data_IF_511604878739
#
_entry.id   IF_511604878739
#
_cell.length_a   1.000
_cell.length_b   1.000
_cell.length_c   1.000
_cell.angle_alpha   90.00
_cell.angle_beta   90.00
_cell.angle_gamma   90.00
#
_symmetry.space_group_name_H-M   'P 1'
#
loop_
_entity.id
_entity.type
_entity.pdbx_description
1 polymer ?
#
# COMPACT_ATOMS: atom_id res chain seq x y z
N UNK A 1 38.50 -4.17 19.03
CA UNK A 1 37.70 -5.37 20.17
C UNK A 1 37.47 -6.25 18.74
N UNK A 2 37.85 -7.32 18.55
CA UNK A 2 36.95 -8.75 17.94
C UNK A 2 35.45 -8.38 17.48
N UNK A 3 35.15 -8.36 16.25
CA UNK A 3 33.59 -8.75 16.13
C UNK A 3 33.60 -10.19 16.17
N UNK A 4 32.74 -10.61 17.14
CA UNK A 4 32.34 -12.12 17.25
C UNK A 4 31.60 -12.51 16.20
N UNK A 5 32.21 -13.32 15.68
CA UNK A 5 31.64 -13.76 13.99
C UNK A 5 30.36 -14.26 14.14
N UNK A 6 29.63 -15.06 15.35
CA UNK A 6 28.40 -15.41 16.30
C UNK A 6 27.43 -14.22 15.98
N UNK A 7 27.56 -12.72 16.09
CA UNK A 7 26.83 -12.40 16.49
C UNK A 7 27.00 -11.25 14.99
N UNK A 8 28.02 -10.87 14.03
CA UNK A 8 27.64 -10.44 12.52
C UNK A 8 27.17 -11.47 11.89
N UNK A 9 27.08 -12.90 11.97
CA UNK A 9 26.43 -13.96 11.61
C UNK A 9 25.13 -13.83 12.17
N UNK A 10 24.48 -14.07 12.84
CA UNK A 10 23.26 -13.34 13.88
C UNK A 10 22.51 -12.26 12.86
N UNK A 11 23.06 -11.29 12.77
CA UNK A 11 22.94 -10.10 12.47
C UNK A 11 22.29 -9.82 10.67
N UNK A 12 23.38 -10.48 10.66
CA UNK A 12 23.11 -10.87 8.63
C UNK A 12 21.73 -11.56 8.03
N UNK A 13 21.57 -12.87 9.57
CA UNK A 13 20.28 -14.16 9.29
C UNK A 13 19.06 -13.18 9.63
N UNK A 14 19.51 -12.41 10.61
CA UNK A 14 18.28 -11.29 11.41
C UNK A 14 17.71 -10.32 9.73
N UNK A 15 18.49 -9.66 9.06
CA UNK A 15 18.63 -8.74 8.39
C UNK A 15 17.63 -9.20 6.99
N UNK A 16 18.23 -11.21 6.36
CA UNK A 16 18.32 -11.63 5.42
C UNK A 16 16.72 -12.26 6.03
N UNK A 17 16.10 -12.82 7.01
CA UNK A 17 15.23 -12.75 7.26
C UNK A 17 14.24 -11.95 7.09
N UNK A 18 14.37 -10.78 7.35
CA UNK A 18 13.42 -9.73 7.34
C UNK A 18 13.22 -8.96 6.03
N UNK A 19 14.24 -9.23 5.09
CA UNK A 19 14.39 -8.87 3.76
C UNK A 19 13.41 -10.35 2.97
N UNK A 20 13.24 -11.43 3.75
CA UNK A 20 12.68 -12.23 2.92
C UNK A 20 11.42 -12.32 3.21
N UNK A 21 11.13 -11.79 4.59
CA UNK A 21 9.55 -12.19 5.06
C UNK A 21 9.17 -10.57 4.49
N UNK A 22 10.04 -9.74 4.17
CA UNK A 22 9.27 -8.47 3.32
C UNK A 22 8.71 -8.91 1.60
N UNK A 23 9.58 -9.58 0.99
CA UNK A 23 9.50 -10.03 -0.38
C UNK A 23 8.49 -11.04 -0.28
N UNK A 24 8.22 -11.87 0.46
CA UNK A 24 7.34 -12.90 0.51
C UNK A 24 5.97 -12.56 0.19
N UNK A 25 5.85 -10.97 1.74
CA UNK A 25 4.65 -10.20 1.84
C UNK A 25 4.24 -9.52 0.64
N UNK A 26 5.37 -9.11 -0.31
CA UNK A 26 4.94 -8.72 -1.75
C UNK A 26 4.43 -9.32 -2.33
N UNK A 27 5.33 -11.12 -2.39
CA UNK A 27 4.50 -11.66 -3.62
C UNK A 27 3.39 -12.56 -3.53
N UNK A 28 2.71 -12.76 -2.29
CA UNK A 28 1.88 -13.61 -1.96
C UNK A 28 0.33 -12.35 -1.90
N UNK A 29 0.70 -11.49 -2.59
CA UNK A 29 -0.68 -10.46 -2.92
C UNK A 29 -1.05 -9.58 -1.44
N UNK A 30 -0.23 -8.48 -1.29
CA UNK A 30 -0.79 -6.93 -1.07
C UNK A 30 -1.39 -7.13 -0.13
N UNK A 31 -1.35 -7.44 1.53
CA UNK A 31 -1.74 -6.90 2.43
C UNK A 31 -0.42 -5.88 2.96
N UNK A 32 0.51 -5.95 2.71
CA UNK A 32 1.75 -4.55 3.36
C UNK A 32 2.83 -4.55 2.58
N UNK A 33 3.52 -3.57 2.14
CA UNK A 33 4.81 -3.43 2.03
C UNK A 33 5.19 -1.90 2.65
N UNK A 34 5.80 -2.03 3.79
CA UNK A 34 5.92 -0.78 4.23
C UNK A 34 7.20 -0.06 4.11
N UNK A 35 7.12 0.93 3.68
CA UNK A 35 8.61 1.70 3.08
C UNK A 35 9.74 1.77 3.80
N UNK A 36 9.54 0.90 4.94
CA UNK A 36 10.35 0.60 5.57
C UNK A 36 11.37 -0.62 4.99
N UNK A 37 10.40 -1.53 4.09
CA UNK A 37 11.32 -2.33 3.54
C UNK A 37 13.20 -2.19 3.28
N UNK A 38 12.88 -1.80 2.69
CA UNK A 38 14.16 -1.05 1.72
C UNK A 38 15.31 -0.34 3.11
N UNK A 39 14.67 0.14 4.29
CA UNK A 39 15.45 0.37 5.62
C UNK A 39 15.61 -1.10 6.46
N UNK A 40 14.56 -1.97 6.80
CA UNK A 40 14.59 -2.73 7.48
C UNK A 40 15.72 -3.54 7.73
N UNK A 41 16.56 -3.83 6.62
CA UNK A 41 17.82 -4.52 6.76
C UNK A 41 18.63 -3.89 7.59
N UNK A 42 19.02 -2.41 7.44
CA UNK A 42 19.88 -1.45 7.70
C UNK A 42 19.13 -1.10 9.99
N UNK A 43 17.62 -1.03 9.60
CA UNK A 43 17.55 -0.83 11.08
C UNK A 43 17.49 -2.31 11.86
N UNK A 44 17.10 -3.61 12.08
CA UNK A 44 17.91 -4.34 12.15
C UNK A 44 19.10 -4.85 12.06
N UNK A 45 19.82 -4.40 11.37
CA UNK A 45 21.25 -4.38 11.72
C UNK A 45 21.85 -3.26 13.14
N UNK A 46 20.97 -2.54 12.80
CA UNK A 46 21.15 -1.53 13.55
C UNK A 46 20.82 -1.54 15.16
N UNK A 47 20.15 -2.26 15.58
CA UNK A 47 19.20 -2.91 16.38
C UNK A 47 19.79 -3.94 17.27
N UNK A 48 20.56 -4.63 16.34
CA UNK A 48 21.10 -6.21 16.65
C UNK A 48 22.99 -5.32 17.49
N UNK A 49 23.25 -4.59 17.09
CA UNK A 49 24.47 -3.94 17.41
C UNK A 49 24.46 -2.77 18.58
N UNK A 50 23.31 -2.50 18.37
CA UNK A 50 23.02 -1.28 19.70
C UNK A 50 23.63 -1.63 21.02
N UNK A 51 23.72 -2.95 21.69
CA UNK A 51 24.40 -2.85 22.56
C UNK A 51 25.65 -2.83 22.74
N UNK A 52 26.81 -2.99 21.65
CA UNK A 52 28.49 -2.21 21.64
C UNK A 52 28.12 -0.24 21.53
N UNK A 53 27.25 0.08 21.38
CA UNK A 53 26.93 1.81 21.66
C UNK A 53 27.23 1.82 23.13
N UNK A 54 27.07 1.20 23.99
CA UNK A 54 26.73 1.32 25.30
C UNK A 54 25.57 2.03 26.35
N UNK A 55 25.35 2.35 26.67
CA UNK A 55 24.09 2.66 27.43
C UNK A 55 23.04 3.86 26.61
N UNK A 56 23.50 4.69 25.89
CA UNK A 56 23.20 5.36 24.77
C UNK A 56 22.26 4.33 23.88
N UNK A 57 22.87 3.60 22.76
CA UNK A 57 22.59 2.34 21.82
C UNK A 57 21.73 2.00 22.23
N UNK A 58 21.49 0.85 23.67
CA UNK A 58 20.39 0.51 24.23
C UNK A 58 19.10 1.27 24.62
N UNK A 59 19.31 2.55 25.03
CA UNK A 59 18.24 3.52 25.16
C UNK A 59 17.50 3.47 23.85
N UNK A 60 18.29 3.91 23.03
CA UNK A 60 17.50 4.22 21.58
C UNK A 60 17.05 3.15 20.78
N UNK A 61 17.78 1.67 21.05
CA UNK A 61 16.60 0.51 20.43
C UNK A 61 15.53 0.30 21.16
N UNK A 62 15.29 0.44 22.93
CA UNK A 62 14.59 0.18 23.41
C UNK A 62 13.61 0.98 22.85
N UNK A 63 13.63 2.35 22.83
CA UNK A 63 12.52 3.62 21.80
C UNK A 63 12.33 3.22 20.73
N UNK A 64 12.98 2.91 19.68
CA UNK A 64 12.56 2.13 18.52
C UNK A 64 12.01 1.23 18.42
N UNK A 65 12.52 0.10 19.52
CA UNK A 65 11.01 -0.97 19.69
C UNK A 65 9.93 -0.61 19.94
N UNK A 66 10.23 -0.21 21.12
CA UNK A 66 8.68 0.13 22.33
C UNK A 66 8.37 1.18 21.00
N UNK A 67 8.19 1.94 20.50
CA UNK A 67 7.69 2.79 19.26
C UNK A 67 7.26 1.85 18.01
N UNK A 68 7.65 0.61 17.45
CA UNK A 68 7.15 -0.28 16.46
C UNK A 68 6.04 -0.93 17.36
N UNK A 69 6.12 -1.71 18.32
CA UNK A 69 5.43 -2.52 19.05
C UNK A 69 3.82 -1.29 19.74
N UNK A 70 4.04 -0.50 19.66
CA UNK A 70 2.89 0.46 20.43
C UNK A 70 1.96 0.62 19.04
N UNK A 71 3.13 1.27 17.71
CA UNK A 71 2.13 1.15 16.57
C UNK A 71 1.47 -0.05 15.76
N UNK A 72 2.27 -1.36 16.29
CA UNK A 72 1.36 -2.54 15.64
C UNK A 72 0.35 -3.21 16.31
N UNK A 73 0.44 -2.41 18.11
CA UNK A 73 -0.81 -2.65 18.72
C UNK A 73 -1.92 -1.64 19.12
N UNK A 74 -1.45 0.13 18.30
CA UNK A 74 -2.58 0.96 18.05
C UNK A 74 -3.14 1.15 16.95
N UNK A 75 -2.50 0.35 15.40
CA UNK A 75 -2.58 1.10 14.22
C UNK A 75 -4.35 0.40 13.98
N UNK A 76 -4.89 1.53 13.52
CA UNK A 76 -6.08 1.50 12.90
C UNK A 76 -6.65 0.49 11.80
N UNK A 77 -7.16 -0.58 12.08
CA UNK A 77 -7.42 -1.61 11.01
C UNK A 77 -8.17 -1.64 10.36
N UNK A 78 -9.83 -0.60 10.14
CA UNK A 78 -10.69 -0.48 9.21
C UNK A 78 -10.26 0.09 7.52
N UNK A 79 -10.05 -0.80 6.95
CA UNK A 79 -10.76 -0.94 5.11
C UNK A 79 -9.64 -0.33 4.28
N UNK A 80 -8.75 0.66 4.93
CA UNK A 80 -7.46 1.14 4.20
C UNK A 80 -6.68 -0.21 4.68
N UNK A 81 -6.45 -1.32 4.31
CA UNK A 81 -5.22 -2.03 4.88
C UNK A 81 -3.55 -1.28 5.03
N UNK A 82 -3.04 -1.36 5.21
CA UNK A 82 -1.89 -1.14 6.58
C UNK A 82 -1.56 0.12 5.77
N UNK A 83 -1.84 1.67 5.25
CA UNK A 83 -1.45 2.83 5.02
C UNK A 83 -0.69 3.52 5.99
N UNK A 84 -1.21 2.86 7.10
CA UNK A 84 -0.68 3.84 8.53
C UNK A 84 0.37 3.23 8.86
N UNK A 85 0.91 2.15 9.08
CA UNK A 85 1.96 1.19 9.64
C UNK A 85 2.91 2.00 8.72
N UNK A 86 3.39 2.28 7.84
CA UNK A 86 4.45 2.37 7.35
C UNK A 86 5.11 3.89 7.54
N UNK A 87 4.12 4.91 7.56
CA UNK A 87 4.47 6.26 7.90
C UNK A 87 4.43 5.80 9.37
N UNK A 88 3.58 5.27 10.57
CA UNK A 88 4.15 5.29 12.02
C UNK A 88 5.58 4.65 12.30
N UNK A 89 5.88 3.75 11.73
CA UNK A 89 7.26 2.80 11.96
C UNK A 89 8.88 3.82 11.38
N UNK A 90 8.48 5.20 10.48
CA UNK A 90 9.07 5.81 10.52
C UNK A 90 10.69 6.73 11.34
N UNK A 91 9.68 6.95 12.46
CA UNK A 91 10.88 7.17 13.59
C UNK A 91 11.78 6.13 14.35
N UNK A 92 11.04 4.96 14.26
CA UNK A 92 11.62 3.66 14.54
C UNK A 92 13.01 2.77 13.76
N UNK A 93 12.21 2.78 12.42
CA UNK A 93 13.08 3.13 11.60
C UNK A 93 14.27 3.68 11.23
N UNK A 94 13.85 5.22 11.44
CA UNK A 94 15.15 6.17 11.79
C UNK A 94 16.51 6.12 12.91
N UNK A 95 15.68 5.55 14.05
CA UNK A 95 16.38 5.01 15.26
C UNK A 95 17.22 3.58 15.01
N UNK A 96 16.60 3.21 14.11
CA UNK A 96 17.36 1.58 13.63
C UNK A 96 18.95 2.26 12.71
N UNK A 97 18.02 3.31 11.45
CA UNK A 97 19.50 3.47 10.88
C UNK A 97 20.52 4.46 11.30
N UNK A 98 20.29 5.12 12.36
CA UNK A 98 21.10 5.89 13.44
C UNK A 98 21.90 5.07 13.83
N UNK A 99 21.61 3.88 14.74
CA UNK A 99 22.09 3.10 15.60
C UNK A 99 23.23 2.07 14.09
N UNK A 100 22.43 2.07 13.45
CA UNK A 100 23.39 0.95 12.50
C UNK A 100 24.66 2.35 11.55
N UNK A 101 24.16 3.21 11.42
CA UNK A 101 25.23 4.21 11.34
C UNK A 101 26.35 4.75 12.12
N UNK A 102 26.12 4.62 13.50
CA UNK A 102 26.79 4.88 14.19
C UNK A 102 27.84 3.31 14.99
N UNK A 103 27.11 2.52 14.59
CA UNK A 103 27.71 0.68 15.00
C UNK A 103 28.83 0.51 13.88
N UNK A 104 28.44 1.21 12.50
CA UNK A 104 29.58 1.12 11.21
C UNK A 104 30.90 1.76 11.79
N UNK A 105 30.80 3.09 12.10
CA UNK A 105 31.44 3.79 12.22
C UNK A 105 32.19 2.88 13.53
N UNK A 106 31.80 2.85 15.18
CA UNK A 106 32.22 2.12 15.79
C UNK A 106 33.20 0.25 15.30
N UNK A 107 32.71 -0.05 14.41
CA UNK A 107 32.96 -1.62 13.88
C UNK A 107 33.89 -1.72 12.90
N UNK A 108 34.90 -0.60 12.25
CA UNK A 108 36.32 -0.53 11.54
C UNK A 108 35.64 -0.93 10.18
N UNK A 109 36.52 -1.46 9.28
CA UNK A 109 36.26 -1.75 7.65
C UNK A 109 35.09 -2.64 7.59
N UNK A 110 35.56 -3.75 7.99
CA UNK A 110 34.13 -4.34 7.69
C UNK A 110 32.58 -4.40 8.17
N UNK A 111 32.68 -3.61 9.06
CA UNK A 111 31.42 -3.36 9.33
C UNK A 111 30.92 -1.92 8.85
N UNK A 112 31.67 -1.58 8.06
CA UNK A 112 31.26 -0.01 7.12
C UNK A 112 31.29 -0.78 5.77
N UNK A 113 32.12 -1.81 5.23
CA UNK A 113 31.37 -3.10 4.10
C UNK A 113 30.01 -3.30 4.81
N UNK A 114 29.50 -4.04 5.44
CA UNK A 114 28.39 -4.32 5.22
C UNK A 114 27.31 -3.50 5.66
N UNK A 115 27.40 -2.01 6.23
CA UNK A 115 26.70 -0.83 6.05
C UNK A 115 26.08 -0.11 4.93
N UNK A 116 27.41 -0.26 4.38
CA UNK A 116 27.10 0.04 2.74
C UNK A 116 26.57 -0.50 1.51
N UNK A 117 26.64 -2.22 1.74
CA UNK A 117 26.60 -3.37 1.07
C UNK A 117 24.41 -3.27 1.09
N UNK A 118 24.13 -3.19 2.92
CA UNK A 118 23.00 -2.52 2.89
C UNK A 118 22.19 -1.49 2.70
N UNK A 119 22.99 -0.18 2.60
CA UNK A 119 22.37 1.00 2.49
C UNK A 119 22.43 1.24 0.62
N UNK A 120 23.04 0.58 -0.36
CA UNK A 120 22.93 0.44 -1.69
C UNK A 120 21.78 -0.92 -2.16
N UNK A 121 21.60 -1.60 -1.23
CA UNK A 121 20.09 -2.13 -1.28
C UNK A 121 18.85 -1.72 -1.20
N UNK A 122 19.15 -1.18 0.16
CA UNK A 122 18.22 0.06 0.14
C UNK A 122 17.97 0.83 -0.89
N UNK A 123 18.86 1.75 -1.13
CA UNK A 123 18.78 2.54 -2.68
C UNK A 123 18.00 2.25 -3.65
N UNK A 124 18.30 0.36 -4.00
CA UNK A 124 17.58 -0.12 -5.43
C UNK A 124 16.33 -0.44 -4.44
N UNK A 125 15.72 -0.73 -4.22
CA UNK A 125 14.77 -1.31 -3.46
C UNK A 125 13.41 0.38 -3.39
N UNK A 126 14.54 1.45 -2.67
CA UNK A 126 13.84 2.93 -3.39
C UNK A 126 13.69 3.14 -4.33
N UNK A 127 14.76 3.16 -5.59
CA UNK A 127 14.71 3.23 -6.63
C UNK A 127 13.35 2.38 -7.34
N UNK A 128 13.09 1.30 -7.34
CA UNK A 128 12.04 0.67 -7.60
C UNK A 128 11.10 1.23 -6.98
N UNK A 129 10.76 1.27 -5.91
CA UNK A 129 9.28 1.68 -5.36
C UNK A 129 9.48 3.23 -5.82
N UNK A 130 10.14 4.02 -6.09
CA UNK A 130 9.58 5.50 -6.64
C UNK A 130 9.06 5.35 -8.51
N UNK A 131 9.95 4.19 -8.81
CA UNK A 131 9.73 3.85 -10.25
C UNK A 131 8.04 3.31 -10.28
N UNK A 132 7.58 2.84 -9.80
CA UNK A 132 6.70 1.84 -9.58
C UNK A 132 5.13 2.85 -8.88
N UNK A 133 5.53 3.76 -8.09
CA UNK A 133 4.70 5.00 -7.72
C UNK A 133 4.47 5.81 -8.75
N UNK A 134 5.41 5.83 -9.46
CA UNK A 134 5.26 7.05 -10.93
C UNK A 134 4.39 6.63 -11.82
N UNK A 135 4.46 4.86 -12.04
CA UNK A 135 4.18 4.48 -12.71
C UNK A 135 2.51 4.24 -12.20
N UNK A 136 2.40 3.88 -11.32
CA UNK A 136 1.19 3.31 -10.70
C UNK A 136 0.21 4.95 -10.18
N UNK A 137 0.80 5.96 -10.16
CA UNK A 137 -0.09 7.01 -10.16
C UNK A 137 -0.38 7.30 -11.46
N UNK A 138 0.42 7.73 -12.61
CA UNK A 138 -0.17 7.61 -13.85
C UNK A 138 -1.57 7.28 -14.59
N UNK A 139 -0.87 6.15 -14.22
CA UNK A 139 -1.56 4.66 -14.54
C UNK A 139 -3.29 5.18 -14.06
N UNK A 140 -3.27 5.36 -12.52
CA UNK A 140 -5.09 5.52 -12.22
C UNK A 140 -4.82 6.79 -12.46
N UNK A 141 -4.20 8.09 -12.45
CA UNK A 141 -4.66 9.41 -12.97
C UNK A 141 -5.52 9.19 -14.93
N UNK A 142 -4.93 8.37 -15.66
CA UNK A 142 -5.22 7.99 -16.81
C UNK A 142 -6.62 7.09 -16.80
N UNK A 143 -6.76 6.11 -15.79
CA UNK A 143 -7.74 5.34 -15.71
C UNK A 143 -8.94 6.22 -15.48
N UNK A 144 -8.63 7.11 -14.28
CA UNK A 144 -9.73 8.44 -13.51
C UNK A 144 -10.15 9.45 -14.62
N UNK A 145 -9.26 9.91 -15.55
CA UNK A 145 -9.83 10.74 -16.43
C UNK A 145 -10.89 9.97 -17.64
N UNK A 146 -10.50 8.93 -18.39
CA UNK A 146 -11.42 7.79 -19.02
C UNK A 146 -12.50 7.60 -18.30
N UNK A 147 -12.43 7.54 -17.02
CA UNK A 147 -13.87 7.75 -15.84
C UNK A 147 -15.06 8.83 -15.64
N UNK A 148 -14.14 9.87 -15.83
CA UNK A 148 -14.43 11.17 -15.55
C UNK A 148 -14.79 11.28 -16.69
N UNK A 149 -14.57 11.13 -18.51
CA UNK A 149 -14.92 11.16 -19.44
C UNK A 149 -16.32 10.37 -20.33
N UNK A 150 -16.73 9.35 -19.29
CA UNK A 150 -17.93 8.45 -19.29
C UNK A 150 -19.24 9.20 -19.70
N UNK A 151 -20.13 8.57 -20.77
CA UNK A 151 -21.13 9.03 -20.61
C UNK A 151 -22.49 9.01 -20.04
N UNK A 152 -22.33 7.93 -18.90
CA UNK A 152 -23.06 7.33 -17.72
C UNK A 152 -23.26 8.64 -16.63
N UNK A 153 -24.57 9.05 -16.47
CA UNK A 153 -24.96 10.42 -15.44
C UNK A 153 -24.51 10.56 -14.24
N UNK A 154 -24.17 8.88 -13.44
CA UNK A 154 -23.52 8.37 -12.24
C UNK A 154 -22.96 7.42 -12.24
N UNK A 155 -21.13 7.03 -11.69
CA UNK A 155 -20.89 6.06 -11.83
C UNK A 155 -21.11 5.62 -10.48
N UNK A 156 -21.31 4.25 -10.07
CA UNK A 156 -21.18 3.36 -8.77
C UNK A 156 -19.83 2.45 -8.94
N UNK A 157 -19.03 3.00 -7.67
CA UNK A 157 -17.99 2.11 -7.88
C UNK A 157 -18.37 1.16 -7.02
N UNK A 158 -18.07 -0.34 -6.91
CA UNK A 158 -17.57 -1.51 -5.79
C UNK A 158 -16.91 -1.22 -4.97
N UNK A 159 -15.97 -1.02 -4.87
CA UNK A 159 -15.20 -0.16 -4.08
C UNK A 159 -14.75 1.36 -3.79
N UNK A 160 -15.22 1.59 -2.77
CA UNK A 160 -15.44 2.99 -2.01
C UNK A 160 -13.88 3.17 -2.43
N UNK A 161 -12.68 2.23 -2.06
CA UNK A 161 -11.50 3.01 -2.07
C UNK A 161 -11.31 3.50 -3.28
N UNK A 162 -11.57 3.35 -4.47
CA UNK A 162 -10.82 3.25 -5.72
C UNK A 162 -11.88 4.33 -6.44
N UNK A 163 -12.89 4.58 -5.67
CA UNK A 163 -13.56 6.17 -6.04
C UNK A 163 -12.93 7.40 -5.27
N UNK A 164 -12.88 6.71 -3.95
CA UNK A 164 -11.84 8.10 -3.44
C UNK A 164 -10.47 8.62 -4.05
N UNK A 165 -9.85 7.40 -4.71
CA UNK A 165 -8.62 7.64 -5.25
C UNK A 165 -8.45 8.88 -6.51
N UNK A 166 -9.83 9.02 -7.05
CA UNK A 166 -9.79 9.90 -8.20
C UNK A 166 -10.64 11.10 -7.66
N UNK A 167 -10.53 11.06 -6.38
CA UNK A 167 -11.16 12.11 -5.96
C UNK A 167 -12.23 13.30 -6.93
N UNK A 168 -13.31 12.52 -6.37
CA UNK A 168 -14.81 12.96 -7.38
C UNK A 168 -15.04 14.64 -7.18
N UNK A 169 -14.89 14.93 -5.98
CA UNK A 169 -14.42 16.60 -5.69
C UNK A 169 -13.66 17.41 -6.28
N UNK A 170 -12.24 16.75 -6.50
CA UNK A 170 -11.38 17.66 -7.38
C UNK A 170 -12.00 17.32 -9.04
N UNK A 171 -13.07 16.01 -9.10
CA UNK A 171 -13.19 16.39 -10.85
C UNK A 171 -14.59 16.69 -11.13
N UNK A 172 -15.30 17.40 -10.03
CA UNK A 172 -16.71 17.73 -10.08
C UNK A 172 -17.77 16.58 -11.03
N UNK A 173 -17.40 15.45 -10.20
CA UNK A 173 -17.75 14.29 -10.55
C UNK A 173 -19.42 13.65 -9.64
N UNK A 174 -20.20 13.18 -10.05
CA UNK A 174 -21.52 12.72 -9.67
C UNK A 174 -20.99 10.78 -9.03
N UNK A 175 -19.43 10.69 -8.53
CA UNK A 175 -19.56 9.65 -8.19
C UNK A 175 -20.28 9.07 -6.93
N UNK A 176 -21.02 7.52 -7.05
CA UNK A 176 -21.19 6.57 -5.73
C UNK A 176 -20.71 5.61 -5.85
N UNK A 177 -20.57 5.40 -4.18
CA UNK A 177 -19.66 3.89 -3.60
C UNK A 177 -20.32 3.08 -3.06
N UNK A 178 -20.83 1.64 -3.33
CA UNK A 178 -21.29 1.19 -2.83
C UNK A 178 -20.57 0.50 -1.10
N UNK A 179 -21.56 0.84 -0.02
CA UNK A 179 -20.78 0.55 0.78
C UNK A 179 -20.49 -1.04 0.75
N UNK A 180 -19.35 -1.62 1.68
CA UNK A 180 -19.18 -3.07 1.86
C UNK A 180 -19.95 -3.78 2.07
N UNK A 181 -21.13 -3.61 2.71
CA UNK A 181 -22.34 -4.11 3.39
C UNK A 181 -23.51 -4.21 2.57
N UNK A 182 -23.27 -3.67 1.76
CA UNK A 182 -24.52 -3.60 0.29
C UNK A 182 -23.71 -4.28 -1.01
N UNK A 183 -24.55 -4.72 -1.86
CA UNK A 183 -24.24 -5.29 -3.04
C UNK A 183 -25.07 -3.81 -4.26
N UNK A 184 -24.57 -4.30 -5.59
CA UNK A 184 -24.85 -3.63 -6.59
C UNK A 184 -26.52 -3.95 -6.60
N UNK A 185 -26.76 -4.69 -6.28
CA UNK A 185 -28.21 -5.54 -7.02
C UNK A 185 -29.53 -4.63 -5.53
N UNK A 186 -28.82 -4.53 -4.45
CA UNK A 186 -29.02 -3.54 -3.50
C UNK A 186 -30.66 -3.11 -3.75
N UNK A 187 -31.94 -3.02 -3.20
CA UNK A 187 -33.03 -2.38 -3.76
C UNK A 187 -32.75 -1.06 -2.92
N UNK A 188 -31.81 -0.58 -1.70
CA UNK A 188 -31.96 1.13 -1.50
C UNK A 188 -30.71 1.49 -2.41
N UNK A 189 -30.48 0.98 -3.40
CA UNK A 189 -29.36 1.75 -4.65
C UNK A 189 -30.38 1.98 -5.75
N UNK A 190 -31.07 0.81 -6.27
CA UNK A 190 -32.22 1.13 -6.60
C UNK A 190 -33.10 2.18 -6.73
N UNK A 191 -33.61 2.48 -5.63
CA UNK A 191 -34.52 3.52 -5.08
C UNK A 191 -33.54 5.00 -5.00
N UNK A 192 -32.78 4.70 -4.63
CA UNK A 192 -31.81 5.73 -4.74
C UNK A 192 -31.70 6.70 -5.97
N UNK A 193 -31.28 5.65 -7.37
CA UNK A 193 -31.46 6.00 -8.85
C UNK A 193 -32.61 6.39 -9.22
N UNK A 194 -33.28 5.27 -8.89
CA UNK A 194 -34.64 6.01 -9.21
C UNK A 194 -35.11 7.47 -8.61
N UNK A 195 -35.24 7.30 -7.28
CA UNK A 195 -35.01 8.58 -6.99
C UNK A 195 -34.86 9.63 -7.15
N UNK A 196 -33.55 9.80 -7.80
CA UNK A 196 -32.44 11.13 -8.18
C UNK A 196 -33.10 11.16 -9.97
N UNK A 197 -33.48 10.20 -10.77
CA UNK A 197 -34.07 10.10 -11.57
C UNK A 197 -32.96 9.90 -13.00
N UNK A 198 -31.76 8.93 -12.05
CA UNK A 198 -30.64 8.27 -13.17
C UNK A 198 -31.33 7.61 -14.25
N UNK A 199 -31.29 7.74 -15.35
CA UNK A 199 -31.82 6.98 -16.89
C UNK A 199 -30.38 6.19 -16.96
N UNK A 200 -29.31 6.34 -16.81
CA UNK A 200 -28.08 5.74 -17.16
C UNK A 200 -26.96 5.50 -16.30
N UNK A 201 -26.82 4.54 -15.89
CA UNK A 201 -25.23 4.22 -14.86
C UNK A 201 -24.76 3.22 -15.33
N UNK A 202 -23.31 3.74 -14.76
CA UNK A 202 -21.99 2.75 -14.91
C UNK A 202 -21.90 2.10 -14.01
N UNK A 203 -21.69 0.77 -13.81
CA UNK A 203 -21.14 0.14 -12.42
C UNK A 203 -19.27 -0.20 -12.46
N UNK A 204 -18.82 0.14 -12.05
CA UNK A 204 -17.27 0.26 -11.95
C UNK A 204 -16.72 -0.77 -10.83
N UNK A 205 -15.82 -1.75 -11.66
CA UNK A 205 -15.95 -2.95 -10.50
C UNK A 205 -14.43 -3.15 -11.07
N UNK A 206 -13.48 -4.09 -10.33
CA UNK A 206 -12.44 -4.85 -10.57
C UNK A 206 -12.41 -5.82 -11.40
N UNK A 207 -11.83 -5.64 -12.63
CA UNK A 207 -12.27 -7.48 -13.20
C UNK A 207 -11.22 -8.58 -12.94
N UNK A 208 -12.22 -9.14 -12.20
CA UNK A 208 -12.11 -10.59 -11.81
C UNK A 208 -12.38 -11.42 -12.26
N UNK A 209 -12.97 -11.98 -13.85
CA UNK A 209 -13.62 -13.04 -14.29
C UNK A 209 -14.69 -13.21 -13.92
N UNK A 210 -15.35 -12.44 -12.98
CA UNK A 210 -16.79 -12.93 -12.38
C UNK A 210 -17.21 -11.76 -13.66
N UNK A 211 -18.99 -12.36 -13.61
CA UNK A 211 -20.00 -11.97 -14.31
C UNK A 211 -20.29 -10.43 -14.06
N UNK A 212 -20.51 -9.32 -14.72
CA UNK A 212 -21.41 -7.90 -14.45
C UNK A 212 -22.31 -8.50 -13.14
N UNK A 213 -22.14 -7.62 -12.04
CA UNK A 213 -22.97 -7.43 -10.77
C UNK A 213 -24.17 -6.47 -11.62
N UNK A 214 -25.47 -7.54 -11.36
CA UNK A 214 -26.80 -6.38 -11.64
C UNK A 214 -26.94 -5.09 -10.86
N UNK A 215 -27.51 -4.30 -11.77
CA UNK A 215 -28.29 -3.57 -10.77
C UNK A 215 -29.91 -3.24 -11.34
N UNK A 216 -30.17 -3.64 -9.70
CA UNK A 216 -31.62 -3.73 -10.14
C UNK A 216 -32.58 -2.35 -10.59
N UNK A 217 -33.52 -2.66 -11.50
CA UNK A 217 -34.27 -1.36 -12.27
C UNK A 217 -33.75 -1.66 -13.37
N UNK A 218 -32.59 -1.81 -13.70
CA UNK A 218 -31.85 -1.48 -14.84
C UNK A 218 -31.55 -2.76 -15.36
N UNK A 219 -31.45 -2.56 -17.05
CA UNK A 219 -30.98 -3.53 -17.92
C UNK A 219 -29.18 -3.23 -18.45
N UNK A 220 -28.42 -4.14 -18.37
CA UNK A 220 -27.18 -4.06 -19.06
C UNK A 220 -27.56 -3.44 -20.69
N UNK A 221 -26.12 -2.90 -21.12
CA UNK A 221 -26.44 -2.35 -22.44
C UNK A 221 -25.22 -2.25 -23.07
N UNK A 222 -24.18 -2.54 -21.94
CA UNK A 222 -22.92 -2.70 -22.44
C UNK A 222 -21.81 -2.80 -21.83
N UNK A 223 -20.62 -2.94 -22.06
CA UNK A 223 -19.36 -3.57 -21.21
C UNK A 223 -18.06 -2.47 -21.43
N UNK A 224 -17.80 -1.93 -20.93
CA UNK A 224 -16.12 -0.94 -21.26
C UNK A 224 -15.03 -1.43 -20.28
N UNK A 225 -13.60 -1.87 -20.79
CA UNK A 225 -12.83 -2.07 -20.39
C UNK A 225 -11.25 -0.85 -20.13
N UNK A 226 -11.34 -0.41 -18.88
CA UNK A 226 -10.33 1.05 -18.78
C UNK A 226 -9.16 -0.22 -18.16
N UNK A 227 -7.93 -0.22 -18.91
CA UNK A 227 -6.75 -0.30 -18.52
C UNK A 227 -6.32 0.34 -17.10
N UNK A 228 -6.16 0.46 -16.17
CA UNK A 228 -5.63 0.55 -14.87
C UNK A 228 -3.80 0.47 -14.43
N UNK A 229 -3.77 -0.20 -13.22
CA UNK A 229 -2.58 -0.51 -13.05
C UNK A 229 -1.67 -1.77 -12.89
N UNK A 230 -1.11 -2.22 -13.85
CA UNK A 230 0.11 -3.72 -13.99
C UNK A 230 -1.05 -4.66 -15.15
N UNK A 231 -1.33 -4.39 -15.77
CA UNK A 231 -2.55 -5.44 -16.27
C UNK A 231 -3.43 -5.84 -15.43
N UNK A 232 -4.05 -5.22 -14.33
CA UNK A 232 -5.04 -4.97 -13.91
C UNK A 232 -6.29 -3.89 -14.44
N UNK A 233 -7.62 -4.04 -14.74
CA UNK A 233 -8.44 -3.32 -15.52
C UNK A 233 -9.35 -3.20 -14.66
N UNK A 234 -9.73 -2.15 -14.68
CA UNK A 234 -11.54 -1.72 -14.73
C UNK A 234 -12.67 -2.14 -15.47
N UNK A 235 -13.52 -3.48 -15.03
CA UNK A 235 -14.82 -3.03 -15.79
C UNK A 235 -15.91 -1.99 -15.66
N UNK A 236 -16.15 -1.28 -16.66
CA UNK A 236 -17.51 -0.60 -16.80
C UNK A 236 -18.73 -0.97 -17.59
N UNK A 237 -19.77 -1.55 -16.40
CA UNK A 237 -21.21 -2.32 -16.84
C UNK A 237 -22.01 -1.04 -17.49
N UNK A 238 -22.38 -0.54 -18.16
CA UNK A 238 -23.41 0.82 -18.36
C UNK A 238 -24.54 -0.47 -18.24
N UNK A 239 -25.62 0.36 -17.32
CA UNK A 239 -27.25 0.23 -17.18
C UNK A 239 -28.18 1.35 -17.67
N UNK A 240 -28.97 0.60 -18.18
CA UNK A 240 -30.31 1.83 -18.74
C UNK A 240 -31.28 1.50 -17.95
N UNK A 241 -32.23 2.79 -17.22
CA UNK A 241 -33.75 2.14 -16.97
C UNK A 241 -34.31 0.90 -17.76
N UNK A 242 -34.93 0.29 -16.60
CA UNK A 242 -35.67 -0.36 -17.14
C UNK A 242 -37.22 -0.23 -17.49
N UNK A 243 -37.84 -0.69 -18.74
CA UNK A 243 -39.09 0.79 -19.24
C UNK A 243 -40.66 0.09 -17.95
#
# INVERSE_FOLDING_TARGET
ADADPRRARRALVVSAAALVAGLVDLVTGLRFVPGLVATTPLAAYGLVRAPRLGRRGRAVAVVALGGAVGVWITQFLGGAGPQWGGRYLLTSGACGLALAAASSVAGGSGARRVFVALAVMGLAVTAVGVVWTVERTRATAAAMARLADRPEEVLVFEDGFLAREGGPLVLDEHWLAVPDTLTPDAPALADLLTTLGVERVGLVERERGQEPALVAGHRPVGVDRIEWVSGLALRVSTYELAP
#
